data_IF_070807249241
#
_entry.id   IF_070807249241
#
_cell.length_a   1.000
_cell.length_b   1.000
_cell.length_c   1.000
_cell.angle_alpha   90.00
_cell.angle_beta   90.00
_cell.angle_gamma   90.00
#
_symmetry.space_group_name_H-M   'P 1'
#
loop_
_entity.id
_entity.type
_entity.pdbx_description
1 polymer ?
#
# COMPACT_ATOMS: atom_id res chain seq x y z
N UNK A 1 56.57 -55.20 -2.74
CA UNK A 1 54.63 -54.64 -2.66
C UNK A 1 54.72 -53.45 -1.79
N UNK A 2 55.10 -52.47 -3.23
CA UNK A 2 54.96 -50.82 -2.41
C UNK A 2 53.87 -50.50 -1.79
N UNK A 3 53.64 -50.02 -0.29
CA UNK A 3 52.05 -50.19 0.30
C UNK A 3 51.73 -48.41 -0.34
N UNK A 4 50.82 -48.61 -1.11
CA UNK A 4 50.46 -47.33 -1.83
C UNK A 4 49.20 -46.49 -0.86
N UNK A 5 49.34 -46.71 0.37
CA UNK A 5 48.42 -46.17 1.52
C UNK A 5 48.45 -44.56 2.07
N UNK A 6 49.95 -44.20 2.04
CA UNK A 6 49.97 -43.25 2.40
C UNK A 6 49.97 -41.95 1.45
N UNK A 7 49.87 -41.77 0.34
CA UNK A 7 49.85 -41.48 -0.81
C UNK A 7 48.51 -41.09 -0.95
N UNK A 8 48.22 -41.88 -0.65
CA UNK A 8 46.21 -42.02 -0.58
C UNK A 8 45.62 -41.30 0.04
N UNK A 9 45.97 -41.63 1.27
CA UNK A 9 45.95 -40.44 2.47
C UNK A 9 46.08 -38.96 2.59
N UNK A 10 47.29 -38.45 2.16
CA UNK A 10 47.87 -37.67 1.56
C UNK A 10 46.63 -36.78 0.20
N UNK A 11 46.34 -37.17 -0.29
CA UNK A 11 45.45 -36.92 -1.32
C UNK A 11 44.40 -36.34 -0.54
N UNK A 12 43.67 -37.26 -0.11
CA UNK A 12 42.30 -37.21 0.71
C UNK A 12 42.16 -35.74 1.74
N UNK A 13 43.25 -35.90 2.06
CA UNK A 13 43.53 -34.74 3.00
C UNK A 13 43.31 -33.36 2.46
N UNK A 14 44.53 -33.30 1.29
CA UNK A 14 44.39 -32.42 0.47
C UNK A 14 42.87 -31.42 -0.39
N UNK A 15 42.13 -32.28 -0.52
CA UNK A 15 40.99 -32.59 -1.22
C UNK A 15 40.37 -32.20 0.14
N UNK A 16 40.51 -32.20 1.12
CA UNK A 16 39.26 -32.17 2.61
C UNK A 16 40.24 -30.29 2.98
N UNK A 17 40.70 -30.40 2.76
CA UNK A 17 41.57 -29.11 3.30
C UNK A 17 40.91 -27.50 2.86
N UNK A 18 40.61 -27.10 1.50
CA UNK A 18 39.56 -26.67 1.28
C UNK A 18 38.24 -26.14 1.35
N UNK A 19 37.54 -27.19 2.00
CA UNK A 19 36.01 -27.57 2.00
C UNK A 19 35.91 -27.39 3.80
N UNK A 20 37.59 -28.06 4.43
CA UNK A 20 37.40 -27.00 5.88
C UNK A 20 37.71 -26.15 6.05
N UNK A 21 38.91 -25.26 5.31
CA UNK A 21 38.77 -23.92 5.01
C UNK A 21 37.47 -22.76 5.14
N UNK A 22 36.73 -23.50 4.02
CA UNK A 22 35.25 -22.92 3.68
C UNK A 22 34.48 -23.31 5.22
N UNK A 23 34.07 -24.14 5.70
CA UNK A 23 33.35 -24.31 6.72
C UNK A 23 33.57 -23.25 8.01
N UNK A 24 34.97 -23.83 8.38
CA UNK A 24 35.34 -22.63 9.48
C UNK A 24 35.85 -21.52 9.07
N UNK A 25 35.48 -20.82 8.15
CA UNK A 25 35.40 -19.25 7.75
C UNK A 25 33.49 -19.25 7.77
N UNK A 26 32.77 -20.00 7.30
CA UNK A 26 31.30 -19.76 7.68
C UNK A 26 30.80 -19.75 9.02
N UNK A 27 31.57 -20.90 9.63
CA UNK A 27 31.17 -20.54 11.12
C UNK A 27 31.90 -19.60 11.95
N UNK A 28 33.17 -19.15 11.19
CA UNK A 28 33.37 -17.83 12.14
C UNK A 28 32.87 -16.49 11.43
N UNK A 29 32.36 -16.81 10.50
CA UNK A 29 31.43 -15.45 10.09
C UNK A 29 29.99 -15.47 10.76
N UNK A 30 29.44 -16.91 10.90
CA UNK A 30 28.37 -16.77 11.97
C UNK A 30 28.38 -16.47 13.14
N UNK A 31 29.45 -16.73 14.07
CA UNK A 31 29.76 -16.75 14.90
C UNK A 31 29.96 -15.32 15.50
N UNK A 32 30.95 -14.26 14.30
CA UNK A 32 31.10 -13.00 14.83
C UNK A 32 29.53 -12.64 14.02
N UNK A 33 28.73 -12.49 13.26
CA UNK A 33 27.03 -12.25 13.31
C UNK A 33 26.57 -12.39 14.38
N UNK A 34 26.79 -13.48 15.53
CA UNK A 34 26.30 -13.48 16.87
C UNK A 34 26.68 -12.64 17.89
N UNK A 35 28.06 -12.77 17.74
CA UNK A 35 28.84 -11.71 18.59
C UNK A 35 28.81 -10.60 18.91
N UNK A 36 28.90 -9.71 17.02
CA UNK A 36 29.34 -7.95 16.61
C UNK A 36 27.79 -7.60 17.98
N UNK A 37 26.74 -8.13 17.54
CA UNK A 37 25.51 -7.01 18.39
C UNK A 37 26.30 -6.81 19.76
N UNK A 38 26.86 -7.68 20.57
CA UNK A 38 27.39 -7.88 21.82
C UNK A 38 28.66 -6.77 22.17
N UNK A 39 29.33 -6.50 20.67
CA UNK A 39 30.88 -5.63 20.63
C UNK A 39 30.23 -4.76 19.85
N UNK A 40 29.27 -4.41 19.70
CA UNK A 40 28.91 -3.00 19.37
C UNK A 40 28.11 -2.02 20.53
N UNK A 41 28.95 -1.18 20.39
CA UNK A 41 28.08 -0.19 21.73
C UNK A 41 26.48 0.09 21.21
N UNK A 42 25.69 0.73 22.19
CA UNK A 42 24.15 0.98 22.01
C UNK A 42 24.36 1.73 21.13
N UNK A 43 24.80 2.11 20.49
CA UNK A 43 24.71 3.77 19.19
C UNK A 43 23.49 3.23 18.76
N UNK A 44 22.23 4.06 19.33
CA UNK A 44 20.96 5.15 19.00
C UNK A 44 21.40 5.87 17.42
N UNK A 45 21.02 5.15 16.55
CA UNK A 45 20.89 5.80 14.86
C UNK A 45 20.33 6.96 15.38
N UNK A 46 20.69 8.16 15.19
CA UNK A 46 19.69 9.23 15.07
C UNK A 46 18.58 8.91 13.77
N UNK A 47 17.26 9.22 15.09
CA UNK A 47 15.92 8.99 13.79
C UNK A 47 15.99 9.55 12.67
N UNK A 48 16.94 10.72 12.51
CA UNK A 48 17.16 11.19 11.04
C UNK A 48 17.43 10.30 10.07
N UNK A 49 18.47 9.06 10.44
CA UNK A 49 18.96 8.30 9.21
C UNK A 49 18.19 7.04 9.34
N UNK A 50 16.69 6.63 9.98
CA UNK A 50 15.51 5.87 9.25
C UNK A 50 14.83 6.41 8.40
N UNK A 51 14.60 7.29 8.73
CA UNK A 51 13.65 8.23 7.48
C UNK A 51 14.55 8.30 5.84
N UNK A 52 14.02 7.81 4.51
CA UNK A 52 14.12 7.96 3.67
C UNK A 52 13.43 8.99 3.16
N UNK A 53 14.00 10.10 2.76
CA UNK A 53 13.13 11.61 2.14
C UNK A 53 12.55 11.10 0.87
N UNK A 54 11.32 12.01 0.39
CA UNK A 54 11.13 11.77 -1.21
C UNK A 54 11.54 13.23 -1.80
N UNK A 55 12.74 12.87 -3.04
CA UNK A 55 13.42 13.77 -3.57
C UNK A 55 12.83 14.51 -4.18
N UNK A 56 11.39 14.11 -3.99
CA UNK A 56 11.03 15.13 -5.05
C UNK A 56 10.37 16.63 -4.09
N UNK A 57 10.68 16.52 -2.53
CA UNK A 57 10.79 17.86 -1.80
C UNK A 57 12.04 18.43 -2.06
N UNK A 58 12.78 18.04 -1.99
CA UNK A 58 14.78 18.63 -2.47
C UNK A 58 14.24 19.79 -3.41
N UNK A 59 13.70 19.73 -5.03
CA UNK A 59 13.02 20.25 -5.47
C UNK A 59 12.56 21.37 -5.87
N UNK A 60 11.43 21.14 -5.26
CA UNK A 60 10.20 22.03 -4.72
C UNK A 60 10.96 23.24 -3.74
N UNK A 61 11.26 22.70 -2.57
CA UNK A 61 12.03 23.76 -1.63
C UNK A 61 12.82 24.58 -1.66
N UNK A 62 13.12 24.21 -2.91
CA UNK A 62 14.14 25.32 -3.71
C UNK A 62 13.65 26.93 -4.02
N UNK A 63 12.49 26.48 -4.42
CA UNK A 63 11.17 27.35 -5.24
C UNK A 63 11.11 28.24 -4.23
N UNK A 64 11.38 28.54 -2.84
CA UNK A 64 10.81 29.57 -2.10
C UNK A 64 12.14 30.56 -2.03
N UNK A 65 12.54 30.98 -3.34
CA UNK A 65 13.24 32.58 -3.77
C UNK A 65 13.61 32.69 -4.89
N UNK A 66 12.57 32.93 -5.62
CA UNK A 66 12.67 33.84 -6.97
C UNK A 66 11.62 33.74 -7.14
N UNK A 67 10.54 34.95 -8.15
CA UNK A 67 9.02 34.86 -7.96
C UNK A 67 9.96 35.00 -9.95
N UNK A 68 10.63 34.44 -10.35
CA UNK A 68 11.10 34.22 -12.01
C UNK A 68 10.90 33.22 -12.21
N UNK A 69 10.86 31.97 -11.75
CA UNK A 69 11.37 30.82 -12.29
C UNK A 69 10.31 29.28 -12.10
N UNK A 70 9.66 29.74 -12.83
CA UNK A 70 8.77 28.52 -13.10
C UNK A 70 9.20 26.96 -13.53
N UNK A 71 9.73 26.30 -12.46
CA UNK A 71 10.39 24.70 -13.67
C UNK A 71 9.06 24.86 -14.21
N UNK A 72 9.01 23.91 -15.89
CA UNK A 72 8.59 23.84 -16.59
C UNK A 72 7.32 22.44 -15.83
N UNK A 73 6.10 23.11 -15.75
CA UNK A 73 4.66 22.60 -15.03
C UNK A 73 4.15 21.10 -15.89
N UNK A 74 5.45 21.33 -17.14
CA UNK A 74 5.04 19.74 -18.03
C UNK A 74 6.25 18.74 -17.56
N UNK A 75 6.73 18.51 -16.59
CA UNK A 75 7.79 18.02 -16.32
C UNK A 75 7.39 16.83 -15.56
N UNK A 76 6.45 17.21 -14.23
CA UNK A 76 5.79 16.20 -13.09
C UNK A 76 4.38 15.48 -13.58
N UNK A 77 4.18 14.54 -13.01
CA UNK A 77 2.85 13.85 -13.46
C UNK A 77 1.85 14.29 -12.70
N UNK A 78 2.25 15.02 -11.62
CA UNK A 78 1.45 15.68 -10.52
C UNK A 78 2.24 16.48 -9.41
N UNK A 79 1.51 17.97 -9.87
CA UNK A 79 2.04 18.86 -8.70
C UNK A 79 1.45 18.62 -7.54
N UNK A 80 2.54 18.82 -6.20
CA UNK A 80 1.86 19.41 -5.17
C UNK A 80 0.94 19.85 -4.59
N UNK A 81 0.58 20.66 -6.10
CA UNK A 81 -0.79 21.77 -5.63
C UNK A 81 -1.86 20.88 -5.91
N UNK A 82 -1.73 19.66 -6.72
CA UNK A 82 -2.75 18.58 -7.49
C UNK A 82 -4.44 18.85 -7.15
N UNK A 83 -4.36 18.97 -5.71
CA UNK A 83 -5.81 19.45 -5.44
C UNK A 83 -5.45 20.43 -4.07
N UNK A 84 -7.14 21.00 -4.06
CA UNK A 84 -6.75 21.67 -2.54
C UNK A 84 -7.32 21.70 -1.72
N UNK A 85 -6.37 22.13 -0.76
CA UNK A 85 -6.01 22.18 1.10
C UNK A 85 -4.82 21.03 0.61
N UNK A 86 -3.84 21.36 0.38
CA UNK A 86 -2.37 20.26 -0.22
C UNK A 86 -1.63 20.68 1.04
N UNK A 87 -1.32 19.85 1.74
CA UNK A 87 -0.39 20.51 2.60
C UNK A 87 0.88 18.92 2.84
N UNK A 88 2.12 19.50 3.67
CA UNK A 88 2.87 18.73 4.03
C UNK A 88 3.02 18.72 5.69
N UNK A 89 2.18 17.95 6.16
CA UNK A 89 2.39 17.18 7.44
C UNK A 89 3.47 16.30 8.51
N UNK A 90 4.59 17.36 8.79
CA UNK A 90 5.42 16.71 9.83
C UNK A 90 5.10 15.81 10.86
N UNK A 91 5.93 14.77 11.08
CA UNK A 91 5.65 13.93 11.88
C UNK A 91 6.88 13.11 11.93
N UNK A 92 7.07 12.28 13.29
CA UNK A 92 8.14 11.27 13.80
C UNK A 92 8.80 10.44 12.74
N UNK A 93 7.68 10.08 11.80
CA UNK A 93 8.12 9.23 10.55
C UNK A 93 8.15 10.07 9.66
N UNK A 94 8.50 10.88 9.23
CA UNK A 94 8.75 11.81 7.83
C UNK A 94 7.47 12.46 7.70
N UNK A 95 7.55 13.54 6.36
CA UNK A 95 6.60 13.98 6.15
C UNK A 95 5.61 13.60 5.38
N UNK A 96 4.39 13.90 5.74
CA UNK A 96 3.06 13.20 4.80
C UNK A 96 2.42 14.29 4.08
N UNK A 97 2.47 13.74 3.21
CA UNK A 97 1.49 14.68 1.46
C UNK A 97 -0.38 13.96 2.03
N UNK A 98 -0.61 15.58 2.02
CA UNK A 98 -1.94 15.52 2.70
C UNK A 98 -2.99 16.94 1.88
N UNK A 99 -3.96 16.02 0.97
CA UNK A 99 -5.05 17.11 0.55
C UNK A 99 -6.17 16.66 1.26
N UNK A 100 -7.19 18.10 1.70
CA UNK A 100 -8.06 17.91 2.03
C UNK A 100 -9.18 19.05 1.56
N UNK A 101 -10.37 19.05 1.23
CA UNK A 101 -10.76 20.03 0.69
C UNK A 101 -13.01 19.83 0.64
N UNK A 102 -13.62 20.69 -0.13
CA UNK A 102 -14.78 20.55 0.13
C UNK A 102 -15.69 21.44 1.56
N UNK A 103 -17.23 21.28 1.69
CA UNK A 103 -17.72 22.39 2.67
C UNK A 103 -16.96 21.67 4.17
N UNK A 104 -16.87 22.74 4.66
CA UNK A 104 -16.46 22.66 6.23
C UNK A 104 -17.62 21.29 7.01
N UNK A 105 -18.56 21.95 6.77
CA UNK A 105 -19.90 21.12 7.72
C UNK A 105 -20.20 20.07 6.29
N UNK A 106 -19.60 19.68 5.59
CA UNK A 106 -19.73 18.25 4.74
C UNK A 106 -19.68 17.16 5.82
N UNK A 107 -19.92 15.93 5.53
CA UNK A 107 -19.48 14.85 5.82
C UNK A 107 -18.67 14.53 5.38
N UNK A 108 -17.75 13.80 6.01
CA UNK A 108 -16.17 13.34 6.11
C UNK A 108 -16.05 12.58 5.47
N UNK A 109 -15.23 12.04 4.18
CA UNK A 109 -14.41 11.23 3.15
C UNK A 109 -13.18 11.11 3.78
N UNK A 110 -12.66 9.87 4.17
CA UNK A 110 -11.05 9.20 4.22
C UNK A 110 -10.70 8.44 2.99
N UNK A 111 -9.82 9.07 2.06
CA UNK A 111 -9.68 8.28 0.94
C UNK A 111 -8.22 7.19 0.89
N UNK A 112 -7.83 6.19 0.39
CA UNK A 112 -6.68 5.61 0.49
C UNK A 112 -6.43 4.80 -0.59
N UNK A 113 -5.37 5.09 -1.38
CA UNK A 113 -4.82 4.62 -2.83
C UNK A 113 -4.30 2.89 -2.22
N UNK A 114 -4.20 2.63 -3.89
CA UNK A 114 -3.13 1.19 -3.86
C UNK A 114 -1.69 1.05 -3.69
N UNK A 115 -1.18 0.16 -3.78
CA UNK A 115 -0.19 0.09 -3.10
C UNK A 115 0.76 0.64 -4.32
N UNK A 116 0.88 0.78 -5.59
CA UNK A 116 1.71 1.05 -6.68
C UNK A 116 1.16 2.67 -6.58
N UNK A 117 0.27 3.23 -6.27
CA UNK A 117 -0.29 4.61 -7.01
C UNK A 117 -0.19 5.69 -5.69
N UNK A 118 -0.07 7.31 -5.84
CA UNK A 118 -0.19 7.47 -5.11
C UNK A 118 -1.24 8.20 -4.89
N UNK A 119 -2.05 9.30 -4.08
CA UNK A 119 -3.24 9.45 -3.58
C UNK A 119 -4.04 10.17 -5.12
N UNK A 120 -2.99 10.45 -5.88
CA UNK A 120 -3.90 11.48 -7.30
C UNK A 120 -4.68 10.55 -8.08
N UNK A 121 -4.44 9.12 -7.92
CA UNK A 121 -5.09 7.93 -8.34
C UNK A 121 -6.52 8.04 -8.00
N UNK A 122 -6.86 8.34 -6.85
CA UNK A 122 -8.48 8.98 -6.33
C UNK A 122 -8.85 10.27 -6.73
N UNK A 123 -7.88 10.71 -7.44
CA UNK A 123 -8.62 12.29 -7.41
C UNK A 123 -9.70 12.94 -8.45
N UNK A 124 -10.68 12.08 -9.52
CA UNK A 124 -11.96 11.84 -9.94
C UNK A 124 -13.16 11.37 -8.69
N UNK A 125 -12.55 10.25 -8.00
CA UNK A 125 -13.50 10.02 -6.98
C UNK A 125 -13.82 11.10 -6.00
N UNK A 126 -12.62 11.65 -5.67
CA UNK A 126 -12.35 12.78 -4.52
C UNK A 126 -13.07 14.02 -4.98
N UNK A 127 -13.36 14.36 -6.17
CA UNK A 127 -13.50 15.52 -6.82
C UNK A 127 -15.30 15.04 -6.89
N UNK A 128 -15.77 13.72 -7.55
CA UNK A 128 -17.11 13.57 -7.04
C UNK A 128 -17.88 13.55 -5.79
N UNK A 129 -16.97 12.87 -4.77
CA UNK A 129 -17.75 13.32 -3.80
C UNK A 129 -18.00 14.80 -2.70
N UNK A 130 -16.54 15.49 -3.48
CA UNK A 130 -16.64 16.85 -2.98
C UNK A 130 -18.18 17.68 -4.00
N UNK A 131 -18.77 17.52 -4.49
CA UNK A 131 -19.37 17.80 -5.70
C UNK A 131 -20.75 17.69 -4.99
N UNK A 132 -20.77 16.73 -4.20
CA UNK A 132 -21.61 15.97 -3.93
C UNK A 132 -21.97 16.53 -2.15
N UNK A 133 -21.06 17.46 -1.71
CA UNK A 133 -21.42 18.45 -0.68
C UNK A 133 -20.42 17.56 0.43
N UNK A 134 -19.65 16.86 0.28
CA UNK A 134 -18.44 16.42 1.21
C UNK A 134 -17.58 16.81 1.24
N UNK A 135 -17.02 16.79 2.82
CA UNK A 135 -15.78 16.78 2.95
C UNK A 135 -14.28 15.72 2.67
N UNK A 136 -13.64 15.35 1.27
CA UNK A 136 -12.79 15.01 1.54
C UNK A 136 -11.62 14.80 1.86
N UNK A 137 -10.62 14.27 2.37
CA UNK A 137 -9.44 13.88 2.38
C UNK A 137 -8.47 12.63 1.42
N UNK A 138 -7.99 12.88 1.44
CA UNK A 138 -6.77 12.03 0.84
C UNK A 138 -5.22 11.97 1.49
N UNK A 139 -4.14 11.08 0.98
CA UNK A 139 -3.09 10.97 1.16
C UNK A 139 -2.09 10.20 0.81
N UNK A 140 -0.97 10.69 0.71
CA UNK A 140 0.27 9.69 0.11
C UNK A 140 0.72 8.36 1.05
N UNK A 141 0.35 7.80 1.14
CA UNK A 141 1.12 6.24 2.14
C UNK A 141 2.66 6.76 2.02
N UNK A 142 2.86 6.47 2.99
CA UNK A 142 4.49 6.44 3.34
C UNK A 142 5.35 5.80 2.16
N UNK A 143 5.96 6.36 1.34
CA UNK A 143 7.15 5.82 0.37
C UNK A 143 5.97 5.61 -0.70
N UNK A 144 5.03 6.30 -0.84
CA UNK A 144 4.18 7.03 -2.18
C UNK A 144 4.34 8.28 -2.33
N UNK A 145 4.39 9.05 -3.46
CA UNK A 145 4.15 10.50 -4.30
C UNK A 145 5.33 11.10 -3.67
N UNK A 146 4.72 12.15 -3.00
CA UNK A 146 5.54 13.20 -1.59
C UNK A 146 5.74 13.23 0.06
N UNK A 147 5.46 11.73 -0.11
CA UNK A 147 5.40 11.14 1.95
C UNK A 147 6.88 10.99 1.94
N UNK A 148 7.68 11.01 2.82
CA UNK A 148 8.63 10.25 3.17
C UNK A 148 8.41 8.56 3.45
N UNK A 149 9.44 8.10 4.00
CA UNK A 149 9.90 6.49 3.93
C UNK A 149 10.05 5.97 5.35
N UNK A 150 9.50 5.59 6.65
CA UNK A 150 10.15 4.82 7.42
C UNK A 150 10.94 3.43 7.16
N UNK A 151 12.46 3.66 6.85
CA UNK A 151 12.48 2.45 6.44
C UNK A 151 12.91 1.05 7.50
N UNK A 152 13.37 1.86 8.89
CA UNK A 152 13.54 0.85 9.98
C UNK A 152 11.69 0.08 10.62
N UNK A 153 11.03 0.43 9.85
CA UNK A 153 9.73 0.01 10.02
C UNK A 153 9.10 -0.79 9.25
N UNK A 154 8.41 -2.27 9.88
CA UNK A 154 7.71 -3.01 8.97
C UNK A 154 6.57 -2.06 8.53
N UNK A 155 5.70 -2.39 7.08
CA UNK A 155 4.91 -1.59 6.49
C UNK A 155 3.61 -2.24 6.88
N UNK A 156 3.00 -2.33 7.81
CA UNK A 156 1.96 -3.16 7.99
C UNK A 156 0.77 -2.30 8.65
N UNK A 157 -0.23 -3.32 9.21
CA UNK A 157 -1.48 -2.80 9.54
C UNK A 157 -1.38 -1.67 10.42
N UNK A 158 -0.41 -2.02 11.51
CA UNK A 158 -0.04 -0.53 12.58
C UNK A 158 0.29 0.35 12.50
N UNK A 159 1.59 -0.05 11.13
CA UNK A 159 2.13 1.75 11.11
C UNK A 159 1.23 2.72 9.45
N UNK A 160 0.13 1.55 9.03
CA UNK A 160 -0.79 1.94 8.21
C UNK A 160 -2.68 2.71 9.03
N UNK A 161 -2.55 2.05 10.35
CA UNK A 161 -3.43 2.58 10.99
C UNK A 161 -2.99 3.86 12.33
N UNK A 162 -1.24 4.25 12.21
CA UNK A 162 -1.26 5.40 12.52
C UNK A 162 -0.60 6.56 11.99
N UNK A 163 -0.67 5.81 10.22
CA UNK A 163 -0.30 7.13 9.34
C UNK A 163 -1.74 7.67 9.01
N UNK A 164 -3.06 6.44 9.08
CA UNK A 164 -4.18 7.49 9.23
C UNK A 164 -4.45 8.24 10.40
N UNK A 165 -4.46 8.07 11.61
CA UNK A 165 -4.54 8.75 13.01
C UNK A 165 -3.44 10.40 12.60
N UNK A 166 -2.67 10.47 12.28
CA UNK A 166 -1.72 11.40 11.89
C UNK A 166 -2.25 12.44 11.13
N UNK A 167 -2.67 11.31 9.50
CA UNK A 167 -3.52 12.40 8.77
C UNK A 167 -5.19 13.06 9.46
N UNK A 168 -5.40 12.42 10.00
CA UNK A 168 -6.76 12.82 10.69
C UNK A 168 -6.24 13.96 11.49
N UNK A 169 -5.58 13.76 12.27
CA UNK A 169 -4.75 15.22 13.74
C UNK A 169 -4.18 15.86 12.97
N UNK A 170 -3.82 16.26 10.92
CA UNK A 170 -3.30 16.99 10.50
C UNK A 170 -4.37 18.46 10.11
N UNK A 171 -5.78 17.59 10.10
CA UNK A 171 -6.93 18.70 9.92
C UNK A 171 -7.03 19.67 11.21
N UNK A 172 -7.77 20.93 10.51
CA UNK A 172 -7.40 22.51 11.14
C UNK A 172 -9.46 21.75 12.06
N UNK A 173 -10.58 21.17 11.26
CA UNK A 173 -11.17 20.59 11.81
C UNK A 173 -11.17 19.09 12.50
N UNK A 174 -12.58 18.57 13.11
CA UNK A 174 -12.27 17.63 14.19
C UNK A 174 -12.84 16.02 13.11
N UNK A 175 -11.78 15.40 13.38
CA UNK A 175 -12.07 14.09 12.29
C UNK A 175 -12.54 12.93 13.72
N UNK A 176 -12.70 12.92 14.47
CA UNK A 176 -12.44 12.34 15.61
C UNK A 176 -13.74 12.07 16.76
N UNK A 177 -13.84 10.96 17.37
CA UNK A 177 -15.33 11.22 17.85
C UNK A 177 -16.49 9.81 17.11
N UNK A 178 -17.53 10.02 17.66
CA UNK A 178 -18.40 8.10 16.91
C UNK A 178 -19.10 8.88 15.64
N UNK A 179 -18.78 7.90 14.53
CA UNK A 179 -19.37 8.28 13.61
C UNK A 179 -18.78 9.20 12.16
N UNK A 180 -17.68 10.03 12.87
CA UNK A 180 -17.02 10.71 12.07
C UNK A 180 -17.00 11.27 10.76
N UNK A 181 -16.84 9.92 10.11
CA UNK A 181 -16.20 10.09 8.55
C UNK A 181 -16.26 8.61 8.08
N UNK A 182 -16.51 8.61 6.89
CA UNK A 182 -16.80 7.15 5.76
C UNK A 182 -15.31 6.87 5.68
N UNK A 183 -14.92 6.23 5.46
CA UNK A 183 -13.75 5.24 5.11
C UNK A 183 -13.46 4.80 3.51
N UNK A 184 -13.04 4.87 2.79
CA UNK A 184 -12.91 4.21 1.28
C UNK A 184 -11.34 4.03 0.79
N UNK A 185 -11.33 2.72 0.64
CA UNK A 185 -10.20 2.13 -0.04
C UNK A 185 -10.25 1.12 -0.54
N UNK A 186 -9.10 1.55 -1.99
CA UNK A 186 -8.77 0.50 -2.77
C UNK A 186 -7.49 -0.25 -2.52
N UNK A 187 -8.10 -1.30 -2.97
CA UNK A 187 -6.42 -2.29 -2.89
C UNK A 187 -5.65 -2.80 -1.71
N UNK A 188 -4.30 -2.09 -1.76
CA UNK A 188 -4.10 -2.05 -0.31
C UNK A 188 -4.61 -1.35 0.81
N UNK A 189 -5.34 -0.14 0.17
CA UNK A 189 -6.13 0.87 1.11
C UNK A 189 -7.19 0.61 1.31
N UNK A 190 -8.18 -0.57 1.01
CA UNK A 190 -9.02 -1.90 1.45
C UNK A 190 -8.85 -2.26 2.32
N UNK A 191 -7.41 -3.04 2.76
CA UNK A 191 -6.90 -3.97 3.13
C UNK A 191 -6.42 -3.04 4.97
N UNK A 192 -6.20 -2.31 4.34
CA UNK A 192 -5.91 -0.61 5.57
C UNK A 192 -6.86 -0.51 5.71
N UNK A 193 -7.83 -0.20 5.41
CA UNK A 193 -9.51 -0.13 5.46
C UNK A 193 -10.25 -1.13 6.58
N UNK A 194 -10.31 -2.23 6.65
CA UNK A 194 -10.30 -3.15 6.92
C UNK A 194 -9.69 -3.41 8.33
N UNK A 195 -8.28 -3.38 8.61
CA UNK A 195 -7.87 -3.36 9.58
C UNK A 195 -7.90 -1.92 10.58
N UNK A 196 -8.15 -0.56 10.06
CA UNK A 196 -8.40 0.38 11.05
C UNK A 196 -9.94 0.14 11.75
N UNK A 197 -11.05 -0.13 10.83
CA UNK A 197 -12.71 -0.95 10.95
C UNK A 197 -12.48 -1.93 12.10
N UNK A 198 -11.88 -2.91 12.28
CA UNK A 198 -11.46 -3.82 12.85
C UNK A 198 -11.47 -2.98 14.26
N UNK A 199 -10.56 -2.13 14.25
CA UNK A 199 -10.33 -1.85 15.81
C UNK A 199 -10.59 -0.05 16.08
N UNK A 200 -11.34 0.34 15.14
CA UNK A 200 -11.81 1.94 15.38
C UNK A 200 -12.76 2.21 14.86
N UNK A 201 -13.90 1.17 14.35
CA UNK A 201 -15.17 1.33 14.30
C UNK A 201 -16.00 2.29 14.49
N UNK A 202 -15.68 2.72 16.06
CA UNK A 202 -16.47 3.74 16.51
C UNK A 202 -16.19 5.00 16.36
N UNK A 203 -15.84 5.25 15.07
CA UNK A 203 -15.56 6.15 14.63
C UNK A 203 -15.63 6.50 13.07
N UNK A 204 -16.07 5.71 12.42
CA UNK A 204 -16.16 4.88 11.42
C UNK A 204 -17.97 5.51 10.99
N UNK A 205 -18.23 5.90 10.15
CA UNK A 205 -19.95 6.52 9.72
C UNK A 205 -20.06 4.87 8.63
N UNK A 206 -18.88 4.95 7.55
CA UNK A 206 -19.15 3.69 6.89
C UNK A 206 -18.04 3.16 6.34
N UNK A 207 -17.72 1.99 6.08
CA UNK A 207 -16.68 1.21 5.52
C UNK A 207 -17.04 1.22 3.63
N UNK A 208 -16.06 1.47 2.72
CA UNK A 208 -16.23 1.06 1.22
C UNK A 208 -15.10 0.60 0.97
N UNK A 209 -14.86 -0.77 0.05
CA UNK A 209 -13.78 -1.70 -0.25
C UNK A 209 -13.70 -1.74 -1.73
N UNK A 210 -13.16 -1.11 -2.29
CA UNK A 210 -13.07 -1.65 -3.38
C UNK A 210 -11.58 -2.30 -3.97
N UNK A 211 -11.97 -3.54 -4.70
CA UNK A 211 -11.22 -4.60 -5.04
C UNK A 211 -9.88 -4.56 -3.79
N UNK A 212 -10.32 -4.99 -2.64
CA UNK A 212 -9.39 -4.94 -1.23
C UNK A 212 -8.14 -6.11 -1.44
N UNK A 213 -7.26 -5.42 -1.26
CA UNK A 213 -6.12 -6.87 -0.82
C UNK A 213 -6.52 -7.89 0.63
N UNK A 214 -5.82 -8.69 0.83
CA UNK A 214 -5.62 -9.25 2.22
C UNK A 214 -6.83 -10.40 2.07
N UNK A 215 -7.63 -10.56 0.98
CA UNK A 215 -7.95 -12.30 0.92
C UNK A 215 -7.54 -12.23 -0.39
N UNK A 216 -6.40 -11.65 -0.88
CA UNK A 216 -5.60 -12.53 -2.54
C UNK A 216 -5.03 -13.94 -1.91
N UNK A 217 -5.77 -15.04 -2.78
CA UNK A 217 -4.80 -16.38 -2.74
C UNK A 217 -3.46 -15.82 -2.95
N UNK A 218 -2.14 -16.95 -1.83
CA UNK A 218 -1.15 -17.01 -2.40
C UNK A 218 -0.18 -17.69 -3.04
N UNK A 219 -1.85 -18.80 -4.03
CA UNK A 219 -0.89 -18.92 -5.27
C UNK A 219 -0.87 -18.44 -6.45
N UNK A 220 -1.48 -17.15 -6.28
CA UNK A 220 -1.27 -15.95 -7.19
C UNK A 220 0.08 -15.35 -7.40
N UNK A 221 0.68 -15.94 -6.25
CA UNK A 221 2.34 -15.42 -6.20
C UNK A 221 3.27 -16.50 -7.12
N UNK A 222 3.94 -15.97 -7.86
CA UNK A 222 4.84 -16.73 -8.82
C UNK A 222 5.69 -16.94 -8.16
N UNK A 223 6.20 -18.19 -8.20
CA UNK A 223 7.55 -19.08 -7.90
C UNK A 223 9.12 -17.92 -7.17
N UNK A 224 9.20 -16.61 -8.74
CA UNK A 224 10.03 -15.57 -9.04
C UNK A 224 9.80 -14.77 -7.81
N UNK A 225 8.32 -14.37 -7.63
CA UNK A 225 8.39 -13.11 -6.35
C UNK A 225 7.98 -13.62 -5.21
N UNK A 226 7.90 -14.93 -4.94
CA UNK A 226 7.94 -15.78 -3.55
C UNK A 226 8.65 -15.85 -3.03
N UNK A 227 10.22 -16.58 -4.16
CA UNK A 227 11.54 -16.05 -3.88
C UNK A 227 11.83 -14.65 -3.47
N UNK A 228 11.58 -13.41 -4.56
CA UNK A 228 12.24 -12.36 -4.31
C UNK A 228 11.73 -12.02 -3.01
N UNK A 229 10.76 -12.31 -2.42
CA UNK A 229 9.77 -11.76 -1.44
C UNK A 229 9.97 -12.88 0.14
N UNK A 230 11.06 -13.84 -0.01
CA UNK A 230 11.79 -14.35 0.93
C UNK A 230 12.65 -13.93 2.08
N UNK A 231 12.80 -14.05 3.25
CA UNK A 231 13.84 -13.68 4.03
C UNK A 231 15.00 -14.52 3.89
N UNK A 232 16.26 -14.20 3.87
CA UNK A 232 17.70 -14.79 4.49
C UNK A 232 18.23 -14.84 3.35
N UNK A 233 17.94 -15.24 2.16
CA UNK A 233 19.06 -15.94 1.25
C UNK A 233 19.67 -14.41 0.33
N UNK A 234 18.86 -13.54 -0.27
CA UNK A 234 19.27 -12.13 -1.09
C UNK A 234 19.71 -10.57 -0.06
N UNK A 235 20.72 -10.57 -0.73
CA UNK A 235 21.62 -9.32 -0.09
C UNK A 235 20.11 -8.32 -0.63
N UNK A 236 19.75 -7.15 0.99
CA UNK A 236 18.86 -6.41 0.20
C UNK A 236 18.79 -5.24 -0.84
N UNK A 237 19.77 -4.64 -0.74
CA UNK A 237 20.23 -3.98 -2.20
C UNK A 237 19.98 -4.60 -3.69
N UNK A 238 20.41 -5.93 -3.72
CA UNK A 238 20.75 -6.83 -4.94
C UNK A 238 19.11 -6.74 -5.12
N UNK A 239 17.83 -7.38 -4.27
CA UNK A 239 16.40 -7.70 -4.07
C UNK A 239 15.30 -6.03 -4.21
N UNK A 240 16.11 -5.23 -3.47
CA UNK A 240 15.54 -4.13 -4.13
C UNK A 240 15.64 -3.31 -5.84
N UNK A 241 17.05 -3.58 -5.96
CA UNK A 241 17.53 -3.84 -7.40
C UNK A 241 16.98 -4.43 -8.28
N UNK A 242 16.38 -5.98 -8.29
CA UNK A 242 14.90 -6.45 -8.99
C UNK A 242 13.73 -6.31 -9.20
N UNK A 243 13.72 -5.85 -7.59
CA UNK A 243 12.35 -5.04 -7.52
C UNK A 243 11.68 -4.14 -8.49
N UNK A 244 12.82 -2.80 -8.46
CA UNK A 244 12.53 -1.95 -8.91
C UNK A 244 12.97 -2.36 -10.59
N UNK A 245 13.53 -2.90 -11.10
CA UNK A 245 13.31 -3.30 -12.39
C UNK A 245 11.78 -3.97 -12.89
N UNK A 246 11.19 -4.45 -11.54
CA UNK A 246 9.98 -5.19 -11.53
C UNK A 246 8.96 -4.24 -12.40
N UNK A 247 8.92 -3.33 -10.97
CA UNK A 247 8.04 -2.14 -11.21
C UNK A 247 8.11 -1.40 -12.15
N UNK A 248 9.01 -1.05 -13.12
CA UNK A 248 9.09 -0.38 -14.10
C UNK A 248 8.25 -0.58 -15.51
N UNK A 249 7.31 0.33 -15.37
CA UNK A 249 6.32 0.01 -16.38
C UNK A 249 6.67 -0.03 -18.19
N UNK A 250 6.04 -1.30 -18.49
CA UNK A 250 6.26 -1.48 -19.54
C UNK A 250 4.81 -1.20 -20.64
N UNK A 251 5.16 0.06 -21.27
CA UNK A 251 3.94 0.57 -21.88
C UNK A 251 3.67 -0.39 -23.14
N UNK A 252 2.85 -0.84 -23.19
CA UNK A 252 2.11 -2.17 -24.45
C UNK A 252 2.68 -3.48 -24.53
N UNK A 253 3.65 -3.85 -23.06
CA UNK A 253 3.40 -5.16 -22.70
C UNK A 253 2.87 -5.73 -21.62
N UNK A 254 2.25 -6.44 -21.45
CA UNK A 254 1.17 -7.14 -20.32
C UNK A 254 1.83 -7.49 -18.93
N UNK A 255 2.42 -6.67 -18.59
CA UNK A 255 3.03 -6.84 -17.13
C UNK A 255 3.29 -5.45 -16.82
N UNK A 256 2.34 -5.88 -15.36
CA UNK A 256 1.48 -4.09 -14.65
C UNK A 256 2.66 -5.40 -13.25
N UNK A 257 3.51 -4.97 -12.33
CA UNK A 257 4.20 -5.34 -11.21
C UNK A 257 3.05 -5.93 -10.26
N UNK A 258 1.82 -5.71 -10.55
CA UNK A 258 1.02 -5.89 -9.72
C UNK A 258 -0.22 -7.01 -10.04
N UNK A 259 0.23 -7.28 -11.18
CA UNK A 259 -0.20 -8.84 -12.08
C UNK A 259 0.19 -10.15 -11.83
N UNK A 260 -0.54 -10.85 -11.23
CA UNK A 260 -0.05 -12.44 -11.33
C UNK A 260 0.59 -12.86 -12.25
N UNK A 261 1.90 -13.06 -12.81
CA UNK A 261 2.74 -13.51 -13.69
C UNK A 261 2.02 -14.73 -14.76
N UNK A 262 0.92 -15.37 -14.61
CA UNK A 262 -0.30 -16.21 -14.80
C UNK A 262 -1.45 -15.94 -15.85
N UNK A 263 -1.87 -14.11 -15.23
CA UNK A 263 -2.98 -13.85 -16.03
C UNK A 263 -2.31 -13.11 -17.25
N UNK A 264 -2.50 -13.64 -18.15
CA UNK A 264 -2.19 -12.56 -19.76
C UNK A 264 -3.38 -12.07 -20.28
N UNK A 265 -4.32 -12.25 -19.80
CA UNK A 265 -5.78 -11.83 -20.15
C UNK A 265 -6.39 -10.66 -19.70
N UNK A 266 -5.62 -9.43 -18.95
CA UNK A 266 -6.09 -8.47 -18.60
C UNK A 266 -6.69 -7.35 -20.01
N UNK A 267 -7.90 -6.88 -20.01
CA UNK A 267 -8.68 -6.33 -20.73
C UNK A 267 -8.06 -4.89 -21.06
N UNK A 268 -7.55 -4.47 -19.87
CA UNK A 268 -7.04 -3.33 -19.64
C UNK A 268 -5.91 -3.17 -19.32
N UNK A 269 -4.75 -2.66 -19.51
CA UNK A 269 -3.22 -2.53 -19.43
C UNK A 269 -3.42 -1.65 -18.04
N UNK A 270 -3.17 -1.52 -16.85
CA UNK A 270 -2.95 -0.99 -15.91
C UNK A 270 -2.05 0.48 -15.83
N UNK A 271 -1.29 0.10 -16.65
CA UNK A 271 -0.30 1.00 -16.40
C UNK A 271 -0.21 2.18 -17.34
N UNK A 272 -1.27 1.66 -18.68
CA UNK A 272 -1.86 2.33 -19.28
C UNK A 272 -3.07 3.83 -19.30
N UNK A 273 -3.80 3.38 -18.19
CA UNK A 273 -5.05 3.92 -17.69
C UNK A 273 -4.41 5.36 -17.45
N UNK A 274 -5.28 6.46 -17.83
CA UNK A 274 -5.16 7.65 -17.32
C UNK A 274 -5.30 7.89 -16.31
N UNK A 275 -4.53 9.32 -15.34
CA UNK A 275 -4.66 9.29 -14.09
C UNK A 275 -6.00 9.95 -13.33
N UNK A 276 -6.33 10.80 -14.00
CA UNK A 276 -7.37 11.70 -13.82
C UNK A 276 -7.83 11.80 -15.02
N UNK A 277 -9.41 12.17 -15.46
CA UNK A 277 -9.64 12.60 -16.50
C UNK A 277 -9.40 14.27 -17.07
N UNK A 278 -8.87 15.14 -16.29
CA UNK A 278 -8.55 16.62 -16.67
C UNK A 278 -7.16 16.02 -17.30
N UNK A 279 -6.18 15.09 -17.21
CA UNK A 279 -4.98 14.53 -17.13
C UNK A 279 -4.53 13.54 -18.13
N UNK A 280 -5.95 13.62 -19.40
CA UNK A 280 -5.43 12.27 -20.46
C UNK A 280 -4.19 12.18 -20.93
N UNK A 281 -3.38 12.57 -20.68
CA UNK A 281 -1.43 12.73 -21.12
C UNK A 281 -0.43 12.32 -19.92
N UNK A 282 -1.04 12.19 -18.89
CA UNK A 282 -0.94 11.11 -18.18
C UNK A 282 -1.20 9.93 -17.51
N UNK A 283 -0.36 8.78 -17.71
CA UNK A 283 -1.13 7.61 -17.26
C UNK A 283 -0.24 7.37 -15.80
N UNK A 284 -0.89 6.26 -15.36
CA UNK A 284 -0.31 5.12 -13.79
C UNK A 284 1.06 5.34 -14.08
N UNK A 285 1.62 4.36 -15.23
CA UNK A 285 2.95 3.64 -15.73
C UNK A 285 3.82 5.24 -15.47
N UNK A 286 3.40 6.45 -15.88
CA UNK A 286 3.96 7.68 -15.89
C UNK A 286 4.52 7.87 -14.59
N UNK A 287 3.27 8.00 -13.61
CA UNK A 287 3.30 8.04 -12.20
C UNK A 287 4.36 7.45 -11.36
N UNK A 288 4.56 5.75 -11.99
CA UNK A 288 4.93 4.95 -11.29
C UNK A 288 6.48 5.26 -11.51
N UNK A 289 6.11 4.96 -12.52
CA UNK A 289 7.97 5.55 -13.48
C UNK A 289 8.64 7.07 -12.72
N UNK A 290 7.74 8.16 -12.26
CA UNK A 290 8.27 9.22 -11.67
C UNK A 290 8.76 8.44 -10.25
N UNK A 291 7.65 8.29 -9.91
CA UNK A 291 7.82 7.56 -8.56
C UNK A 291 9.18 6.64 -7.91
N UNK A 292 9.50 5.97 -8.92
CA UNK A 292 11.01 4.77 -9.22
C UNK A 292 12.24 6.02 -8.99
N UNK A 293 12.12 6.55 -9.84
CA UNK A 293 12.84 7.78 -9.67
C UNK A 293 13.13 9.11 -8.79
N UNK A 294 12.26 9.21 -8.19
CA UNK A 294 12.41 10.77 -7.64
C UNK A 294 11.86 10.16 -5.96
N UNK A 295 11.41 8.89 -5.89
CA UNK A 295 11.29 8.49 -3.99
C UNK A 295 11.76 7.29 -3.88
N UNK A 296 13.18 7.94 -3.01
CA UNK A 296 13.89 6.68 -2.75
C UNK A 296 13.21 5.32 -2.23
N UNK A 297 12.50 5.35 -1.08
CA UNK A 297 11.83 4.80 -0.17
C UNK A 297 10.53 4.61 -0.73
N UNK A 298 10.24 3.96 -2.25
CA UNK A 298 8.93 3.74 -3.00
C UNK A 298 9.36 2.47 -2.95
N UNK A 299 10.46 1.96 -3.38
CA UNK A 299 10.92 0.07 -3.45
C UNK A 299 11.04 -0.54 -2.07
N UNK A 300 11.51 -0.33 -1.31
CA UNK A 300 11.51 -0.79 -0.10
C UNK A 300 9.96 -0.54 0.67
N UNK A 301 9.32 0.68 0.79
CA UNK A 301 8.14 0.35 1.29
C UNK A 301 7.31 -0.55 0.73
N UNK A 302 6.95 -0.39 -0.72
CA UNK A 302 6.12 -1.10 -1.53
C UNK A 302 6.59 -2.49 -0.68
N UNK A 303 7.76 -2.97 -1.28
CA UNK A 303 7.99 -5.05 -0.57
C UNK A 303 8.11 -4.93 0.86
N UNK A 304 8.06 -3.71 1.72
CA UNK A 304 7.59 -4.23 2.63
C UNK A 304 6.59 -4.29 3.28
N UNK A 305 5.60 -3.76 2.78
CA UNK A 305 3.78 -3.86 2.28
C UNK A 305 3.46 -5.14 2.15
N UNK A 306 4.22 -5.75 0.54
CA UNK A 306 3.93 -7.14 0.44
C UNK A 306 4.42 -7.99 1.12
N UNK A 307 5.65 -8.08 1.84
CA UNK A 307 5.74 -8.79 2.86
C UNK A 307 5.03 -8.78 4.33
N UNK A 308 4.47 -8.00 4.39
CA UNK A 308 3.63 -7.60 5.28
C UNK A 308 2.50 -8.04 5.47
N UNK A 309 2.00 -9.13 4.10
CA UNK A 309 1.02 -10.07 3.91
C UNK A 309 0.00 -8.77 4.04
N UNK A 310 -0.58 -7.30 3.94
CA UNK A 310 -1.66 -6.85 3.67
C UNK A 310 -1.96 -7.19 2.72
N UNK A 311 -1.52 -7.40 1.51
CA UNK A 311 -2.45 -7.64 0.25
C UNK A 311 -2.68 -9.05 0.36
N UNK A 312 -1.91 -9.99 0.94
CA UNK A 312 -2.09 -11.74 0.22
C UNK A 312 -3.23 -12.31 1.69
N UNK A 313 -3.54 -13.04 1.49
CA UNK A 313 -4.59 -14.19 2.37
C UNK A 313 -3.54 -14.54 3.56
N UNK A 314 -3.77 -13.55 4.38
CA UNK A 314 -2.74 -13.86 6.26
C UNK A 314 -3.66 -13.02 7.26
N UNK A 315 -4.58 -12.39 6.65
CA UNK A 315 -5.43 -11.23 7.56
C UNK A 315 -7.10 -11.44 8.12
N UNK A 316 -6.78 -13.11 7.46
CA UNK A 316 -8.44 -13.84 7.90
C UNK A 316 -8.62 -13.22 9.50
N UNK A 317 -7.52 -13.34 10.28
CA UNK A 317 -8.18 -12.87 11.80
C UNK A 317 -8.52 -11.32 11.89
N UNK A 318 -8.22 -10.48 11.04
CA UNK A 318 -8.39 -9.26 11.31
C UNK A 318 -9.84 -9.09 10.43
N UNK A 319 -10.07 -9.59 9.45
CA UNK A 319 -11.19 -9.79 8.64
C UNK A 319 -12.51 -10.19 9.57
N UNK A 320 -12.08 -11.80 10.34
CA UNK A 320 -13.18 -11.90 11.59
C UNK A 320 -13.62 -10.86 12.69
N UNK A 321 -12.52 -10.13 12.87
CA UNK A 321 -12.50 -9.10 14.00
C UNK A 321 -13.72 -8.28 13.51
N UNK A 322 -13.20 -7.88 12.23
CA UNK A 322 -14.31 -7.04 11.45
C UNK A 322 -16.19 -8.02 11.55
N UNK A 323 -15.55 -8.87 11.12
CA UNK A 323 -16.93 -9.34 10.99
C UNK A 323 -17.64 -9.37 12.08
N UNK A 324 -17.41 -9.73 13.43
CA UNK A 324 -17.55 -9.49 14.82
C UNK A 324 -17.80 -8.38 14.72
N UNK A 325 -17.65 -6.64 15.14
CA UNK A 325 -17.27 -5.76 14.65
C UNK A 325 -19.11 -5.18 13.91
N UNK A 326 -18.62 -5.99 13.04
CA UNK A 326 -19.87 -5.72 12.48
C UNK A 326 -21.31 -6.13 13.02
N UNK A 327 -21.58 -7.74 13.39
CA UNK A 327 -22.38 -8.41 14.16
C UNK A 327 -22.86 -7.64 15.39
N UNK A 328 -21.74 -7.15 16.07
CA UNK A 328 -21.80 -6.12 17.80
C UNK A 328 -23.13 -4.81 17.42
N UNK A 329 -23.23 -4.66 15.77
CA UNK A 329 -23.92 -3.24 15.70
C UNK A 329 -25.03 -3.43 14.85
N UNK A 330 -25.02 -4.87 14.91
CA UNK A 330 -26.53 -4.74 14.07
C UNK A 330 -27.80 -6.17 15.37
N UNK A 331 -27.39 -5.45 16.39
CA UNK A 331 -27.41 -5.88 18.01
C UNK A 331 -28.85 -4.93 18.84
N UNK A 332 -29.75 -4.76 19.73
CA UNK A 332 -30.19 -3.94 19.96
C UNK A 332 -29.46 -2.86 20.52
N UNK A 333 -28.57 -3.06 21.15
CA UNK A 333 -27.41 -2.16 22.37
C UNK A 333 -25.95 -2.06 21.62
N UNK A 334 -26.10 -1.41 20.61
CA UNK A 334 -25.28 -1.70 19.27
C UNK A 334 -24.07 -0.39 19.95
N UNK A 335 -22.87 -0.65 19.87
CA UNK A 335 -21.97 0.20 20.25
C UNK A 335 -22.02 1.45 19.12
N UNK A 336 -21.06 2.54 19.09
CA UNK A 336 -21.06 3.97 18.47
C UNK A 336 -20.40 3.41 17.08
N UNK A 337 -20.44 4.07 16.11
CA UNK A 337 -19.79 3.87 14.52
C UNK A 337 -20.32 2.94 13.66
N UNK A 338 -20.45 3.17 12.48
CA UNK A 338 -20.85 2.07 11.32
C UNK A 338 -22.31 1.62 11.99
N UNK A 339 -23.44 2.62 11.93
CA UNK A 339 -24.51 2.18 12.18
C UNK A 339 -25.29 1.59 11.74
N UNK A 340 -25.05 0.92 10.50
CA UNK A 340 -25.55 0.18 9.04
C UNK A 340 -25.00 -1.52 10.04
N UNK A 341 -23.94 -1.38 10.55
CA UNK A 341 -23.42 -2.67 10.78
C UNK A 341 -22.70 -3.50 9.39
N UNK A 342 -22.78 -2.37 8.52
CA UNK A 342 -22.70 -3.30 6.74
C UNK A 342 -21.34 -2.59 6.38
N UNK A 343 -20.75 -3.36 5.22
CA UNK A 343 -20.07 -2.90 4.46
C UNK A 343 -20.45 -2.67 3.35
N UNK A 344 -19.90 -1.70 1.87
CA UNK A 344 -19.54 -2.06 0.89
C UNK A 344 -18.91 -2.53 0.38
N UNK A 345 -18.87 -3.73 -0.39
CA UNK A 345 -17.82 -3.76 -1.23
C UNK A 345 -18.08 -4.19 -2.69
N UNK A 346 -17.44 -3.28 -3.67
CA UNK A 346 -17.21 -2.97 -5.05
C UNK A 346 -16.09 -3.92 -5.34
N UNK A 347 -16.47 -5.06 -6.58
CA UNK A 347 -15.53 -5.65 -7.13
C UNK A 347 -15.25 -5.27 -8.56
N UNK A 348 -14.33 -5.50 -9.15
CA UNK A 348 -14.16 -5.01 -10.67
C UNK A 348 -14.93 -6.59 -10.99
N UNK A 349 -15.34 -6.79 -12.29
CA UNK A 349 -16.00 -8.13 -13.19
C UNK A 349 -14.82 -8.53 -13.88
N UNK A 350 -13.79 -8.23 -14.36
CA UNK A 350 -12.73 -8.96 -14.99
C UNK A 350 -11.35 -8.25 -13.89
N UNK A 351 -11.21 -8.48 -12.59
CA UNK A 351 -9.82 -8.33 -11.86
C UNK A 351 -8.97 -9.46 -12.01
N UNK A 352 -7.75 -9.31 -12.80
CA UNK A 352 -6.48 -10.00 -12.64
C UNK A 352 -6.00 -10.21 -11.48
N UNK A 353 -6.40 -9.52 -10.69
CA UNK A 353 -5.22 -9.14 -9.70
C UNK A 353 -6.22 -10.13 -8.42
N UNK A 354 -7.84 -9.21 -8.10
CA UNK A 354 -8.43 -9.68 -7.01
C UNK A 354 -9.30 -10.48 -7.52
N UNK A 355 -9.34 -11.95 -7.74
CA UNK A 355 -10.11 -12.56 -8.72
C UNK A 355 -11.37 -12.60 -7.99
N UNK A 356 -12.17 -11.92 -8.93
CA UNK A 356 -13.93 -11.87 -8.08
C UNK A 356 -14.62 -13.25 -7.51
N UNK A 357 -14.37 -14.13 -8.06
CA UNK A 357 -14.94 -15.37 -7.45
C UNK A 357 -14.40 -15.92 -6.44
N UNK A 358 -13.41 -15.75 -6.31
CA UNK A 358 -12.42 -16.00 -5.29
C UNK A 358 -12.80 -15.07 -3.69
N UNK A 359 -12.70 -13.54 -4.40
CA UNK A 359 -12.86 -12.69 -3.34
C UNK A 359 -14.45 -12.68 -2.62
N UNK A 360 -15.38 -13.02 -3.79
CA UNK A 360 -17.09 -13.34 -3.41
C UNK A 360 -16.86 -14.52 -2.09
N UNK A 361 -15.94 -15.87 -2.72
CA UNK A 361 -16.18 -17.01 -1.58
C UNK A 361 -15.39 -16.80 -0.44
N UNK A 362 -14.26 -16.09 -0.43
CA UNK A 362 -13.62 -15.31 1.11
C UNK A 362 -14.56 -14.43 1.87
N UNK A 363 -15.24 -13.64 1.30
CA UNK A 363 -15.84 -13.12 1.47
C UNK A 363 -17.09 -13.08 2.41
N UNK A 364 -18.27 -14.07 1.77
CA UNK A 364 -19.01 -15.26 1.80
C UNK A 364 -18.32 -15.83 3.44
N UNK A 365 -17.74 -16.28 3.35
CA UNK A 365 -16.92 -17.36 3.89
C UNK A 365 -16.52 -16.65 5.78
N UNK A 366 -16.07 -15.13 5.15
CA UNK A 366 -15.86 -14.66 6.55
C UNK A 366 -16.89 -13.61 7.30
N UNK A 367 -17.55 -13.15 6.27
CA UNK A 367 -18.68 -12.46 6.46
C UNK A 367 -20.25 -12.94 6.51
N UNK A 368 -20.65 -12.51 7.14
CA UNK A 368 -22.64 -13.03 7.09
C UNK A 368 -22.75 -12.17 5.79
N UNK A 369 -23.83 -12.44 4.75
CA UNK A 369 -24.07 -12.30 4.07
C UNK A 369 -24.99 -10.97 4.30
N UNK A 370 -25.84 -10.92 5.18
CA UNK A 370 -26.17 -9.28 5.85
C UNK A 370 -25.28 -8.04 6.45
N UNK A 371 -23.88 -8.12 6.91
CA UNK A 371 -23.18 -7.41 6.78
C UNK A 371 -22.36 -7.01 5.48
N UNK A 372 -22.44 -7.10 4.25
CA UNK A 372 -21.87 -6.79 3.04
C UNK A 372 -23.13 -6.70 2.31
N UNK A 373 -22.84 -4.78 1.59
CA UNK A 373 -23.68 -5.05 0.43
C UNK A 373 -22.99 -5.05 -0.88
N UNK A 374 -22.76 -5.96 -1.85
CA UNK A 374 -22.02 -6.25 -2.11
C UNK A 374 -22.22 -5.74 -4.07
N UNK A 375 -21.05 -4.83 -4.79
CA UNK A 375 -21.40 -3.85 -6.31
C UNK A 375 -20.65 -4.72 -7.05
N UNK A 376 -20.76 -5.68 -8.14
CA UNK A 376 -19.88 -5.39 -9.13
C UNK A 376 -20.05 -4.58 -10.10
N UNK A 377 -18.74 -3.99 -10.83
CA UNK A 377 -18.03 -3.13 -11.80
C UNK A 377 -17.75 -3.69 -12.72
N UNK A 378 -17.97 -2.89 -14.00
CA UNK A 378 -17.48 -3.56 -14.88
C UNK A 378 -16.46 -3.16 -14.96
N UNK A 379 -14.97 -3.48 -15.27
CA UNK A 379 -13.88 -3.05 -15.58
C UNK A 379 -12.86 -4.19 -14.80
N UNK A 380 -11.94 -3.82 -14.74
CA UNK A 380 -10.39 -4.75 -14.02
C UNK A 380 -9.96 -3.89 -12.87
N UNK A 381 -8.84 -3.79 -12.27
CA UNK A 381 -8.20 -3.84 -11.13
C UNK A 381 -8.37 -2.25 -11.02
N UNK A 382 -8.17 -1.65 -12.00
CA UNK A 382 -8.42 0.22 -12.45
C UNK A 382 -9.57 0.65 -12.29
N UNK A 383 -10.96 -0.05 -11.89
CA UNK A 383 -12.06 0.84 -11.92
C UNK A 383 -12.05 2.38 -10.64
N UNK A 384 -11.22 1.71 -9.82
CA UNK A 384 -11.28 3.14 -8.92
C UNK A 384 -10.79 4.45 -9.47
N UNK A 385 -9.89 4.29 -10.16
CA UNK A 385 -9.31 5.28 -11.10
C UNK A 385 -9.93 5.77 -12.41
N UNK A 386 -10.22 4.76 -13.26
CA UNK A 386 -10.55 4.68 -14.83
C UNK A 386 -12.46 5.17 -14.08
N UNK A 387 -12.81 4.66 -13.44
CA UNK A 387 -14.42 4.73 -13.08
C UNK A 387 -14.68 5.45 -11.74
N UNK A 388 -13.94 6.58 -11.11
CA UNK A 388 -14.05 7.07 -10.10
C UNK A 388 -15.19 7.66 -9.75
N UNK A 389 -16.12 8.10 -10.87
CA UNK A 389 -17.44 8.66 -11.11
C UNK A 389 -18.52 7.77 -10.04
N UNK A 390 -18.86 6.90 -11.02
CA UNK A 390 -19.13 5.23 -10.74
C UNK A 390 -19.08 4.79 -9.41
N UNK A 391 -18.18 4.75 -8.46
CA UNK A 391 -17.09 3.83 -7.37
C UNK A 391 -17.88 4.67 -6.58
N UNK A 392 -17.71 6.02 -6.26
CA UNK A 392 -17.97 7.32 -5.42
C UNK A 392 -19.55 6.83 -5.71
N UNK A 393 -20.89 7.17 -6.38
CA UNK A 393 -22.04 6.71 -6.30
C UNK A 393 -23.06 5.90 -5.95
N UNK A 394 -22.16 4.77 -6.18
CA UNK A 394 -22.53 3.24 -5.56
C UNK A 394 -21.93 3.26 -4.18
N UNK A 395 -20.95 4.34 -3.56
CA UNK A 395 -20.58 4.24 -2.42
C UNK A 395 -21.81 4.87 -1.32
N UNK A 396 -22.11 6.09 -2.16
CA UNK A 396 -23.55 6.91 -1.57
C UNK A 396 -24.41 6.13 -1.18
N UNK A 397 -24.74 5.42 -2.47
CA UNK A 397 -25.94 4.72 -2.80
C UNK A 397 -25.97 3.75 -1.37
N UNK A 398 -25.07 3.13 -0.82
CA UNK A 398 -24.83 2.36 0.00
C UNK A 398 -24.98 2.79 1.69
N UNK A 399 -24.41 4.15 1.57
CA UNK A 399 -24.42 5.15 2.49
C UNK A 399 -25.88 5.58 3.08
N UNK A 400 -26.63 5.98 1.98
CA UNK A 400 -28.07 6.15 1.87
C UNK A 400 -28.81 5.55 2.31
N UNK A 401 -28.80 4.32 2.09
CA UNK A 401 -29.98 2.70 2.49
C UNK A 401 -30.03 3.24 4.15
N UNK A 402 -31.22 3.97 4.51
CA UNK A 402 -31.85 3.39 5.70
C UNK A 402 -32.07 2.21 5.86
N UNK A 403 -31.70 0.82 6.83
CA UNK A 403 -32.25 -0.08 6.77
C UNK A 403 -32.52 0.07 8.70
#
# INVERSE_FOLDING_TARGET
MFDLNPLLAIRQAIRQAPLLGVTAAAASLALYVQIRPTLSDVQHLPEEQTITRARTRVEAGKGQRSADAKAPEDELPYSMDAFPGGRQFNTIYGTIQVFEWGPENGEKVLMMHGLSTPCIALGDMAKEFVKKGYRVMIFDFFGRGYSDTPNDLKHDARLYTTQILLVLSSSPLSWTGSSAFHIVGFSLGGSVAVAFAAYHASMLRSVTLICPGGLIRTSHISPRSQFLYSSGIIPDWFRLRILHSSLEPRNGAPRSADVPEQVKDAEVDFDDVPIAADRHGVRIGDVVRWQLKNNDGFVSSYLSSLRSSLVFRRHDRIWRVLADELRRRRTTNAPPGLPSGRICLIIAESDAIVVKDELVEDAEALLCRESVDMRVLKGGHEIAVSRGKDVASIAMESWDRKH
#
